data_IF_303660114592
#
_entry.id   IF_303660114592
#
_cell.length_a   1.000
_cell.length_b   1.000
_cell.length_c   1.000
_cell.angle_alpha   90.00
_cell.angle_beta   90.00
_cell.angle_gamma   90.00
#
_symmetry.space_group_name_H-M   'P 1'
#
loop_
_entity.id
_entity.type
_entity.pdbx_description
1 polymer ?
#
# COMPACT_ATOMS: atom_id res chain seq x y z
N UNK A 1 7.70 -6.33 16.27
CA UNK A 1 8.26 -7.40 15.63
C UNK A 1 10.02 -6.50 15.37
N UNK A 2 11.36 -7.11 15.24
CA UNK A 2 12.04 -5.89 15.03
C UNK A 2 12.35 -6.01 13.67
N UNK A 3 12.42 -4.65 13.03
CA UNK A 3 12.10 -4.58 11.77
C UNK A 3 13.35 -4.81 10.80
N UNK A 4 14.58 -4.86 11.67
CA UNK A 4 16.00 -4.42 11.07
C UNK A 4 16.77 -6.32 9.70
N UNK A 5 15.43 -7.06 9.59
CA UNK A 5 15.62 -8.10 9.13
C UNK A 5 15.51 -8.49 8.05
N UNK A 6 14.41 -7.17 7.40
CA UNK A 6 13.15 -7.30 6.47
C UNK A 6 13.38 -6.03 5.11
N UNK A 7 14.36 -5.15 5.09
CA UNK A 7 14.63 -4.02 4.03
C UNK A 7 15.40 -3.43 4.51
N UNK A 8 15.73 -2.53 3.32
CA UNK A 8 16.79 -0.71 3.33
C UNK A 8 15.77 -0.10 4.24
N UNK A 9 15.69 0.31 5.19
CA UNK A 9 15.21 1.37 6.82
C UNK A 9 15.48 2.51 5.97
N UNK A 10 16.99 2.34 5.59
CA UNK A 10 18.08 3.88 5.18
C UNK A 10 16.88 4.34 3.41
N UNK A 11 16.45 3.55 2.84
CA UNK A 11 15.51 3.84 1.94
C UNK A 11 14.50 4.35 2.28
N UNK A 12 13.79 3.64 3.21
CA UNK A 12 11.95 3.63 3.29
C UNK A 12 12.20 5.62 3.98
N UNK A 13 13.35 5.34 5.03
CA UNK A 13 13.59 6.97 5.51
C UNK A 13 13.61 7.91 4.27
N UNK A 14 14.66 7.75 3.33
CA UNK A 14 15.17 8.48 2.39
C UNK A 14 13.56 9.07 1.39
N UNK A 15 12.91 8.00 1.16
CA UNK A 15 11.12 8.03 0.60
C UNK A 15 10.03 8.90 1.30
N UNK A 16 10.58 8.84 3.02
CA UNK A 16 9.50 9.79 3.74
C UNK A 16 10.08 11.31 3.59
N UNK A 17 11.37 11.34 3.63
CA UNK A 17 11.95 12.52 3.49
C UNK A 17 11.71 13.44 2.31
N UNK A 18 11.45 12.44 0.99
CA UNK A 18 11.27 12.75 -0.15
C UNK A 18 9.87 13.82 -0.08
N UNK A 19 9.01 13.13 0.63
CA UNK A 19 8.08 13.25 0.76
C UNK A 19 7.16 14.32 1.58
N UNK A 20 7.85 15.10 2.19
CA UNK A 20 7.78 15.93 3.58
C UNK A 20 8.10 15.48 5.37
N UNK A 21 8.93 14.74 5.03
CA UNK A 21 8.97 14.46 6.52
C UNK A 21 10.21 15.19 7.09
N UNK A 22 11.04 15.13 8.28
CA UNK A 22 11.92 16.01 8.43
C UNK A 22 13.06 15.25 8.07
N UNK A 23 14.32 16.26 7.86
CA UNK A 23 15.89 15.71 7.57
C UNK A 23 16.39 14.94 9.01
N UNK A 24 15.50 15.22 9.68
CA UNK A 24 16.45 14.85 11.88
C UNK A 24 16.10 13.35 11.06
N UNK A 25 15.31 12.19 10.47
CA UNK A 25 14.61 11.18 10.35
C UNK A 25 15.67 10.34 9.80
N UNK A 26 16.75 11.03 9.39
CA UNK A 26 18.27 10.32 8.62
C UNK A 26 19.31 10.22 9.38
N UNK A 27 19.15 10.85 10.65
CA UNK A 27 20.59 10.85 11.14
C UNK A 27 20.08 10.76 12.54
N UNK A 28 18.58 10.48 13.33
CA UNK A 28 18.07 10.47 14.25
C UNK A 28 18.26 8.60 14.43
N UNK A 29 18.98 8.03 15.93
CA UNK A 29 19.01 6.56 16.17
C UNK A 29 18.08 6.39 16.12
N UNK A 30 16.75 7.25 17.04
CA UNK A 30 15.48 6.60 17.00
C UNK A 30 14.12 7.63 16.10
N UNK A 31 14.41 7.49 14.84
CA UNK A 31 13.83 8.07 13.67
C UNK A 31 12.18 8.28 14.28
N UNK A 32 11.64 9.79 13.93
CA UNK A 32 10.44 9.98 14.77
C UNK A 32 9.59 10.58 13.29
N UNK A 33 8.25 10.68 12.37
CA UNK A 33 8.28 11.51 12.09
C UNK A 33 7.28 12.29 12.77
N UNK A 34 6.61 12.43 13.33
CA UNK A 34 5.51 13.07 14.30
C UNK A 34 3.99 12.67 13.74
N UNK A 35 3.18 12.35 14.66
CA UNK A 35 1.75 11.83 14.14
C UNK A 35 1.10 13.17 13.09
N UNK A 36 1.47 14.37 13.37
CA UNK A 36 0.93 15.66 12.78
C UNK A 36 1.60 15.55 11.17
N UNK A 37 2.53 14.96 11.02
CA UNK A 37 3.43 15.38 9.53
C UNK A 37 2.85 13.90 8.89
N UNK A 38 2.58 12.78 9.69
CA UNK A 38 2.05 11.83 8.14
C UNK A 38 1.26 11.57 7.57
N UNK A 39 -0.07 12.16 8.10
CA UNK A 39 -1.15 12.72 6.98
C UNK A 39 -0.78 13.38 5.55
N UNK A 40 -0.16 14.61 6.34
CA UNK A 40 0.45 15.29 5.13
C UNK A 40 1.17 14.54 4.18
N UNK A 41 1.97 13.61 4.48
CA UNK A 41 3.20 13.10 3.54
C UNK A 41 2.61 11.99 3.05
N UNK A 42 1.44 11.22 3.39
CA UNK A 42 0.99 10.00 2.99
C UNK A 42 -0.20 10.34 1.57
N UNK A 43 -0.87 11.71 2.05
CA UNK A 43 -1.31 12.43 0.99
C UNK A 43 -0.56 12.68 -0.55
N UNK A 44 0.68 12.93 -0.17
CA UNK A 44 1.78 13.74 -0.94
C UNK A 44 1.68 12.35 -2.20
N UNK A 45 2.56 11.49 -1.11
CA UNK A 45 2.74 9.87 -1.83
C UNK A 45 1.70 9.22 -2.70
N UNK A 46 0.11 9.62 -2.25
CA UNK A 46 -0.68 9.25 -3.42
C UNK A 46 -0.90 10.02 -4.19
N UNK A 47 -0.57 11.40 -4.49
CA UNK A 47 -0.88 12.17 -5.35
C UNK A 47 0.54 11.83 -6.50
N UNK A 48 1.76 11.47 -5.80
CA UNK A 48 2.32 10.87 -6.48
C UNK A 48 2.38 9.39 -7.43
N UNK A 49 1.44 8.76 -7.26
CA UNK A 49 1.31 7.42 -7.40
C UNK A 49 -0.14 7.83 -8.27
N UNK A 50 -0.74 8.72 -8.06
CA UNK A 50 -2.03 8.81 -8.84
C UNK A 50 -1.28 9.74 -10.24
N UNK A 51 -0.58 10.72 -9.99
CA UNK A 51 0.17 11.39 -11.14
C UNK A 51 1.18 10.26 -11.94
N UNK A 52 1.21 9.53 -11.48
CA UNK A 52 2.04 8.00 -12.20
C UNK A 52 1.19 7.00 -12.52
N UNK A 53 0.18 7.29 -12.55
CA UNK A 53 -1.10 6.55 -13.31
C UNK A 53 -1.59 5.39 -12.43
N UNK A 54 -0.96 5.10 -11.53
CA UNK A 54 -1.63 4.15 -10.68
C UNK A 54 -3.09 4.94 -9.90
N UNK A 55 -4.24 3.93 -9.36
CA UNK A 55 -5.59 4.54 -8.44
C UNK A 55 -5.77 3.98 -6.83
N UNK A 56 -6.36 4.59 -6.78
CA UNK A 56 -7.01 4.57 -5.57
C UNK A 56 -8.14 4.71 -5.08
N UNK A 57 -8.63 3.20 -4.61
CA UNK A 57 -9.74 3.12 -4.31
C UNK A 57 -10.43 2.87 -2.69
N UNK A 58 -10.96 3.63 -2.38
CA UNK A 58 -11.31 3.52 -0.77
C UNK A 58 -12.52 3.62 -0.48
N UNK A 59 -13.22 2.62 1.02
CA UNK A 59 -14.24 1.79 1.19
C UNK A 59 -14.19 0.68 -0.09
N UNK A 60 -13.69 0.54 -0.60
CA UNK A 60 -13.06 -0.61 -1.29
C UNK A 60 -12.69 -2.04 -0.44
N UNK A 61 -13.65 -2.61 -0.10
CA UNK A 61 -13.15 -4.26 0.77
C UNK A 61 -12.56 -5.30 -0.19
N UNK A 62 -11.71 -5.77 -0.25
CA UNK A 62 -11.31 -7.39 -1.04
C UNK A 62 -12.25 -8.54 -0.16
N UNK A 63 -13.16 -8.73 -0.61
CA UNK A 63 -13.69 -10.15 -0.25
C UNK A 63 -13.56 -11.37 -0.24
N UNK A 64 -12.38 -11.56 -1.64
CA UNK A 64 -12.48 -12.59 -2.52
C UNK A 64 -11.17 -12.47 -3.81
N UNK A 65 -10.58 -13.59 -3.81
CA UNK A 65 -9.43 -13.52 -5.10
C UNK A 65 -10.43 -14.53 -6.22
N UNK A 66 -10.08 -13.71 -7.62
CA UNK A 66 -10.76 -14.55 -8.70
C UNK A 66 -9.54 -15.04 -9.06
N UNK A 67 -9.81 -16.63 -8.70
CA UNK A 67 -9.00 -17.60 -9.32
C UNK A 67 -9.22 -18.74 -10.83
N UNK A 68 -7.96 -18.37 -11.32
CA UNK A 68 -8.83 -19.39 -13.39
C UNK A 68 -7.87 -20.40 -12.88
N UNK A 69 -8.30 -21.03 -14.03
CA UNK A 69 -6.93 -22.82 -14.05
C UNK A 69 -6.69 -22.37 -15.78
N UNK A 70 -5.32 -22.49 -15.59
CA UNK A 70 -4.38 -22.17 -16.68
C UNK A 70 -3.21 -23.38 -16.98
N UNK A 71 -3.05 -24.40 -18.02
CA UNK A 71 -2.49 -25.33 -18.29
C UNK A 71 -2.53 -26.27 -17.03
N UNK A 72 -3.55 -26.33 -16.45
CA UNK A 72 -3.04 -27.33 -15.06
C UNK A 72 -2.82 -26.87 -14.20
N UNK A 73 -2.44 -25.54 -13.85
CA UNK A 73 -2.18 -24.53 -12.52
C UNK A 73 -4.02 -23.40 -12.50
N UNK A 74 -3.63 -23.56 -10.88
CA UNK A 74 -4.60 -22.32 -10.55
C UNK A 74 -3.83 -20.58 -10.56
N UNK A 75 -4.07 -19.69 -11.17
CA UNK A 75 -3.54 -18.64 -11.01
C UNK A 75 -4.58 -17.65 -10.45
N UNK A 76 -3.99 -16.35 -9.95
CA UNK A 76 -5.30 -15.46 -9.02
C UNK A 76 -5.36 -14.79 -10.41
N UNK A 77 -6.13 -14.10 -11.02
CA UNK A 77 -6.73 -13.18 -12.20
C UNK A 77 -6.88 -12.14 -11.26
N UNK A 78 -7.26 -11.87 -10.13
CA UNK A 78 -7.50 -10.24 -9.67
C UNK A 78 -8.44 -10.47 -8.15
N UNK A 79 -8.99 -9.67 -7.84
CA UNK A 79 -9.81 -9.82 -6.64
C UNK A 79 -11.22 -9.34 -7.05
N UNK A 80 -12.24 -9.64 -5.90
CA UNK A 80 -13.55 -9.43 -5.76
C UNK A 80 -13.94 -8.52 -4.28
N UNK A 81 -14.04 -7.49 -4.82
CA UNK A 81 -14.76 -6.47 -4.07
C UNK A 81 -16.12 -5.78 -3.51
N UNK A 82 -15.89 -4.92 -2.16
CA UNK A 82 -17.53 -5.17 -1.91
C UNK A 82 -17.21 -3.34 -1.82
N UNK A 83 -17.94 -2.15 -2.13
CA UNK A 83 -18.11 -0.83 -1.58
C UNK A 83 -18.40 -0.98 -0.08
N UNK A 84 -18.13 -0.18 0.82
CA UNK A 84 -18.17 -0.54 2.37
C UNK A 84 -19.35 0.57 2.44
N UNK A 85 -19.79 1.64 1.82
CA UNK A 85 -20.51 2.61 2.44
C UNK A 85 -22.14 1.86 1.33
N UNK A 86 -21.81 1.07 0.31
CA UNK A 86 -23.53 1.03 -0.74
C UNK A 86 -23.61 -0.51 -0.62
N UNK A 87 -22.30 -1.36 0.02
CA UNK A 87 -22.68 -2.95 -0.46
C UNK A 87 -22.43 -3.48 -1.71
N UNK A 88 -22.27 -2.78 -3.14
CA UNK A 88 -22.50 -2.98 -4.15
C UNK A 88 -20.86 -3.74 -4.69
N UNK A 89 -21.11 -5.00 -4.82
CA UNK A 89 -20.18 -5.94 -5.03
C UNK A 89 -19.44 -5.73 -6.26
N UNK A 90 -18.21 -5.75 -6.83
CA UNK A 90 -17.43 -5.36 -7.46
C UNK A 90 -15.96 -6.06 -7.87
N UNK A 91 -15.18 -6.05 -9.16
CA UNK A 91 -14.00 -7.02 -9.37
C UNK A 91 -13.01 -5.88 -9.79
N UNK A 92 -11.54 -6.21 -9.81
CA UNK A 92 -10.50 -5.60 -10.30
C UNK A 92 -9.69 -6.66 -10.89
N UNK A 93 -9.86 -7.09 -12.29
CA UNK A 93 -8.54 -8.00 -12.62
C UNK A 93 -7.59 -7.63 -13.13
N UNK A 94 -6.46 -8.33 -13.00
CA UNK A 94 -5.27 -8.16 -12.72
C UNK A 94 -3.94 -8.96 -12.97
N UNK A 95 -2.60 -9.38 -13.55
CA UNK A 95 -1.74 -10.58 -13.64
C UNK A 95 -1.33 -10.89 -12.80
N UNK A 96 -1.38 -9.99 -11.52
CA UNK A 96 -0.51 -10.37 -9.83
C UNK A 96 -1.46 -9.27 -9.02
N UNK A 97 -1.47 -10.08 -7.99
CA UNK A 97 -2.23 -9.45 -6.64
C UNK A 97 -1.16 -9.56 -5.55
N UNK A 98 -0.80 -8.22 -4.90
CA UNK A 98 -0.18 -8.59 -3.89
C UNK A 98 -1.17 -7.94 -2.81
N UNK A 99 -0.61 -8.98 -1.58
CA UNK A 99 -1.79 -9.13 -0.72
C UNK A 99 -0.69 -8.53 0.53
N UNK A 100 -1.26 -6.97 1.31
CA UNK A 100 -0.52 -6.24 2.41
C UNK A 100 -1.37 -5.73 3.02
N UNK A 101 -2.51 -6.44 3.67
CA UNK A 101 -3.34 -6.14 4.97
C UNK A 101 -3.11 -5.65 5.82
N UNK A 102 -2.00 -6.02 6.28
CA UNK A 102 -0.84 -5.69 7.95
C UNK A 102 -1.26 -6.57 8.19
N UNK A 103 -0.59 -7.19 9.58
CA UNK A 103 -1.10 -7.59 10.60
C UNK A 103 -1.99 -7.04 11.99
N UNK A 104 -3.12 -7.63 12.73
CA UNK A 104 -3.71 -6.69 13.52
C UNK A 104 -3.46 -7.45 14.86
#
# INVERSE_FOLDING_TARGET
TRSNKRGDIGRILRIFRAFGADESILTDAHPHIGTDRLPAIINAMRAKIIALGGEFHFNTRCTGFIVEEKNGARIVAGIQTEDTKTGENGQYRGDAVLLSAGHS
#
